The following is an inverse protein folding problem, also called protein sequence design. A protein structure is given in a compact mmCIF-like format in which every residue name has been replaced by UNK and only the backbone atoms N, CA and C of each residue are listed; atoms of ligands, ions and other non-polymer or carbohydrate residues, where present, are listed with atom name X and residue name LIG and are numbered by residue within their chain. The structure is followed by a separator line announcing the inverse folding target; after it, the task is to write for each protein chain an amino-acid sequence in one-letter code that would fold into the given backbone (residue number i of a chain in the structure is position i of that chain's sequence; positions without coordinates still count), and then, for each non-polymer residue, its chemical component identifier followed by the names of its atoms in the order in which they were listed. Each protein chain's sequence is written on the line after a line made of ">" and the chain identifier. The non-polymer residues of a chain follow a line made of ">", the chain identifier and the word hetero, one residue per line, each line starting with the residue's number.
data_IF_551129930985
#
_entry.id   IF_551129930985
#
_cell.length_a   1.000
_cell.length_b   1.000
_cell.length_c   1.000
_cell.angle_alpha   90.00
_cell.angle_beta   90.00
_cell.angle_gamma   90.00
#
_symmetry.space_group_name_H-M   'P 1'
#
loop_
_entity.id
_entity.type
_entity.pdbx_description
1 polymer ?
#
# COMPACT_ATOMS: atom_id res chain seq x y z
N UNK A 1 11.83 14.53 -15.83
CA UNK A 1 10.24 14.85 -15.36
C UNK A 1 10.26 14.35 -14.25
N UNK A 2 10.07 15.04 -12.55
CA UNK A 2 9.78 14.44 -11.48
C UNK A 2 8.50 13.54 -11.89
N UNK A 3 8.07 11.97 -10.94
CA UNK A 3 7.04 11.04 -11.02
C UNK A 3 6.38 11.46 -9.90
N UNK A 4 5.91 12.26 -9.95
CA UNK A 4 5.00 13.18 -8.68
C UNK A 4 3.54 13.18 -9.12
N UNK A 5 2.59 12.77 -8.25
CA UNK A 5 1.26 12.96 -8.37
C UNK A 5 0.52 13.13 -7.45
N UNK A 6 -0.59 13.89 -7.11
CA UNK A 6 -1.23 14.33 -6.26
C UNK A 6 -3.47 14.12 -6.58
N UNK A 7 -3.53 13.51 -5.91
CA UNK A 7 -4.64 12.94 -5.54
C UNK A 7 -6.21 13.47 -4.64
N UNK A 8 -6.94 13.29 -4.92
CA UNK A 8 -8.05 13.87 -4.07
C UNK A 8 -9.38 12.76 -4.66
N UNK A 9 -9.65 11.94 -2.89
CA UNK A 9 -10.98 11.62 -3.08
C UNK A 9 -12.07 11.45 -2.28
N UNK A 10 -13.36 11.89 -3.11
CA UNK A 10 -14.26 12.09 -1.74
C UNK A 10 -15.34 11.03 -1.75
N UNK A 11 -16.07 10.73 -0.77
CA UNK A 11 -17.01 10.14 -1.10
C UNK A 11 -18.27 10.32 0.25
N UNK A 12 -19.13 9.87 0.38
CA UNK A 12 -19.48 9.66 1.67
C UNK A 12 -19.46 9.31 2.98
N UNK A 13 -18.51 8.50 2.62
CA UNK A 13 -17.63 7.95 3.88
C UNK A 13 -16.33 8.43 4.06
N UNK A 14 -15.38 8.59 3.17
CA UNK A 14 -14.10 9.27 3.34
C UNK A 14 -13.77 10.54 2.61
N UNK A 15 -12.29 11.41 3.05
CA UNK A 15 -12.59 12.32 2.52
C UNK A 15 -10.67 12.10 2.20
N UNK A 16 -9.98 11.77 1.14
CA UNK A 16 -8.63 11.38 1.12
C UNK A 16 -7.85 13.12 0.05
N UNK A 17 -6.53 12.87 0.72
CA UNK A 17 -5.61 13.79 -0.09
C UNK A 17 -4.31 12.66 0.17
N UNK A 18 -3.85 12.89 -1.37
CA UNK A 18 -2.91 11.89 -1.36
C UNK A 18 -1.75 12.58 -2.71
N UNK A 19 -0.49 13.01 -1.85
CA UNK A 19 0.53 13.52 -2.85
C UNK A 19 1.92 12.44 -2.29
N UNK A 20 2.24 11.69 -4.07
CA UNK A 20 3.12 10.69 -3.95
C UNK A 20 4.31 11.60 -5.03
N UNK A 21 6.04 11.35 -4.24
CA UNK A 21 6.72 11.11 -5.48
C UNK A 21 7.78 9.91 -5.15
N UNK A 22 7.59 9.45 -6.55
CA UNK A 22 8.34 8.00 -6.66
C UNK A 22 9.79 8.32 -6.68
N UNK A 23 9.70 9.66 -6.58
CA UNK A 23 11.57 9.45 -6.83
C UNK A 23 12.29 10.50 -5.69
N UNK A 24 11.50 10.50 -4.72
CA UNK A 24 11.38 10.73 -2.78
C UNK A 24 12.75 10.21 -2.51
N UNK A 25 12.79 10.32 -1.13
CA UNK A 25 13.63 10.17 -0.01
C UNK A 25 13.43 9.28 1.16
N UNK A 26 12.36 8.81 0.94
CA UNK A 26 11.38 8.28 1.87
C UNK A 26 10.93 8.66 3.33
N UNK A 27 10.45 10.32 2.76
CA UNK A 27 9.50 10.80 3.78
C UNK A 27 8.32 10.64 3.43
N UNK A 28 7.54 10.43 4.78
CA UNK A 28 6.31 10.65 5.30
C UNK A 28 5.37 11.21 6.03
N UNK A 29 4.29 11.50 5.44
CA UNK A 29 3.03 12.39 6.29
C UNK A 29 2.36 11.80 6.58
N UNK A 30 1.56 11.18 7.35
CA UNK A 30 0.62 9.84 7.20
C UNK A 30 -0.55 10.11 8.56
N UNK A 31 -1.64 10.43 8.15
CA UNK A 31 -3.23 11.23 8.68
C UNK A 31 -4.23 10.17 8.62
N UNK A 32 -4.61 8.97 9.05
CA UNK A 32 -5.60 8.10 8.38
C UNK A 32 -6.47 7.85 9.61
N UNK A 33 -6.00 7.83 10.85
CA UNK A 33 -6.69 7.49 12.61
C UNK A 33 -6.63 6.48 12.87
N UNK A 34 -5.57 5.58 12.05
CA UNK A 34 -5.28 3.99 12.18
C UNK A 34 -3.76 4.01 12.25
N UNK A 35 -3.08 4.26 13.50
CA UNK A 35 -2.15 4.01 14.00
C UNK A 35 -1.04 3.17 13.57
N UNK A 36 -1.79 1.73 13.05
CA UNK A 36 -1.09 0.91 12.47
C UNK A 36 -1.29 0.75 11.14
N UNK A 37 -2.10 1.51 10.77
CA UNK A 37 -2.02 1.72 8.94
C UNK A 37 -0.83 2.84 8.53
N UNK A 38 -0.97 3.66 9.06
CA UNK A 38 -0.24 4.90 9.04
C UNK A 38 1.47 4.20 9.39
N UNK A 39 1.66 3.09 10.48
CA UNK A 39 2.80 2.55 10.06
C UNK A 39 3.48 1.87 9.48
N UNK A 40 2.52 1.01 9.38
CA UNK A 40 2.56 0.59 7.38
C UNK A 40 2.72 1.00 6.45
N UNK A 41 2.44 2.61 6.08
CA UNK A 41 2.65 3.08 5.06
C UNK A 41 4.02 4.27 5.37
N UNK A 42 4.23 4.02 6.51
CA UNK A 42 5.50 4.84 6.49
C UNK A 42 6.61 3.56 6.18
N UNK A 43 6.49 2.13 6.47
CA UNK A 43 7.31 1.87 6.19
C UNK A 43 7.71 1.42 4.28
N UNK A 44 6.32 1.36 3.53
CA UNK A 44 5.97 1.70 2.37
C UNK A 44 6.84 2.58 1.77
N UNK A 45 6.76 3.62 1.96
CA UNK A 45 7.78 5.21 1.95
C UNK A 45 9.06 4.66 1.92
N UNK A 46 9.26 4.97 3.51
CA UNK A 46 10.70 5.01 3.96
C UNK A 46 11.38 3.57 2.79
N UNK A 47 10.99 2.62 2.99
CA UNK A 47 11.89 1.32 1.98
C UNK A 47 11.80 1.13 1.11
N UNK A 48 10.86 1.83 0.40
CA UNK A 48 10.89 1.83 -1.25
C UNK A 48 11.76 3.24 -1.64
N UNK A 49 11.67 4.50 -0.79
CA UNK A 49 12.38 5.45 -0.84
C UNK A 49 11.19 6.77 -1.41
N UNK A 50 10.16 6.41 -1.48
CA UNK A 50 9.33 7.20 -2.15
C UNK A 50 8.46 8.47 -0.72
N UNK A 51 8.33 9.72 -1.66
CA UNK A 51 7.70 10.32 -0.24
C UNK A 51 5.98 10.50 -0.52
N UNK A 52 5.93 10.09 0.85
CA UNK A 52 4.00 9.89 0.61
C UNK A 52 3.34 11.04 1.57
N UNK A 53 2.41 11.91 1.33
CA UNK A 53 1.66 12.56 2.30
C UNK A 53 0.34 11.68 1.71
N UNK A 54 -0.36 11.45 2.66
CA UNK A 54 -1.78 10.95 2.75
C UNK A 54 -2.18 11.27 4.08
N UNK A 55 -3.36 12.20 3.55
CA UNK A 55 -4.52 12.19 4.85
C UNK A 55 -5.69 11.31 4.21
N UNK A 56 -6.49 11.25 5.35
CA UNK A 56 -7.51 10.61 5.61
C UNK A 56 -8.40 11.15 6.17
N UNK A 57 -10.03 11.63 6.48
CA UNK A 57 -10.49 11.75 7.66
C UNK A 57 -12.03 10.50 6.84
N UNK A 58 -11.98 9.69 7.09
CA UNK A 58 -13.01 8.60 7.19
C UNK A 58 -13.84 8.33 8.56
N UNK A 59 -14.80 7.30 7.56
CA UNK A 59 -15.87 6.96 8.49
C UNK A 59 -15.52 5.66 10.10
N UNK A 60 -14.30 5.93 10.54
CA UNK A 60 -14.22 5.09 11.90
C UNK A 60 -14.56 4.69 12.89
N UNK A 61 -16.02 5.41 13.05
CA UNK A 61 -16.88 4.85 14.05
C UNK A 61 -18.01 3.90 13.49
N UNK A 62 -17.73 3.26 12.11
CA UNK A 62 -18.64 2.05 11.70
C UNK A 62 -16.94 0.84 12.07
N UNK A 63 -15.71 0.96 10.94
CA UNK A 63 -14.69 0.40 11.04
C UNK A 63 -13.60 0.75 10.09
N UNK A 64 -12.63 0.40 10.02
CA UNK A 64 -11.39 0.64 8.79
C UNK A 64 -11.76 -0.04 7.75
N UNK A 65 -12.56 -0.31 7.21
CA UNK A 65 -12.79 -0.97 6.04
C UNK A 65 -13.03 0.14 4.48
N UNK A 66 -13.90 1.00 4.89
CA UNK A 66 -13.46 2.09 3.70
C UNK A 66 -12.28 2.77 3.95
N UNK A 67 -12.16 3.15 4.81
CA UNK A 67 -10.92 4.26 5.22
C UNK A 67 -9.36 3.27 4.40
N UNK A 68 -9.12 2.54 4.93
CA UNK A 68 -8.04 1.61 4.36
C UNK A 68 -8.50 1.37 2.58
N UNK A 69 -9.66 0.72 2.36
CA UNK A 69 -9.76 0.49 0.39
C UNK A 69 -9.86 1.77 -0.01
N UNK A 70 -10.49 3.04 0.50
CA UNK A 70 -10.39 4.50 -0.41
C UNK A 70 -8.70 4.96 -0.72
N UNK A 71 -7.94 4.85 0.71
CA UNK A 71 -6.80 5.15 0.88
C UNK A 71 -6.01 4.06 -0.26
N UNK A 72 -6.49 2.56 -0.80
CA UNK A 72 -5.62 2.21 -1.74
C UNK A 72 -5.79 2.37 -2.82
N UNK A 73 -7.14 2.45 -2.77
CA UNK A 73 -7.97 3.35 -4.29
C UNK A 73 -7.21 4.43 -4.78
N UNK A 74 -6.74 5.78 -3.97
CA UNK A 74 -6.00 6.81 -3.94
C UNK A 74 -4.89 6.90 -4.40
N UNK A 75 -4.03 5.91 -3.44
CA UNK A 75 -3.14 5.81 -3.77
C UNK A 75 -2.46 4.77 -4.93
N UNK A 76 -2.95 3.96 -5.56
CA UNK A 76 -3.14 3.11 -6.62
C UNK A 76 -3.02 4.36 -7.54
N UNK A 77 -3.77 4.93 -7.74
CA UNK A 77 -4.68 6.18 -8.69
C UNK A 77 -3.35 6.90 -8.82
N UNK A 78 -2.52 7.65 -7.78
CA UNK A 78 -1.67 8.64 -7.58
C UNK A 78 -0.32 7.97 -8.28
N UNK A 79 0.23 6.02 -8.02
CA UNK A 79 0.99 5.69 -8.57
C UNK A 79 0.64 5.56 -9.87
N UNK A 80 -0.29 5.40 -10.56
CA UNK A 80 -1.05 5.18 -11.81
C UNK A 80 -0.48 6.51 -12.85
N UNK A 81 -0.81 8.26 -12.17
CA UNK A 81 -0.77 9.39 -12.80
C UNK A 81 0.89 9.89 -12.61
N UNK A 82 1.75 9.17 -11.48
CA UNK A 82 3.33 9.37 -11.22
C UNK A 82 3.55 8.72 -12.56
N UNK A 83 3.65 7.42 -12.84
CA UNK A 83 4.07 6.89 -13.73
C UNK A 83 3.95 7.22 -15.58
N UNK A 84 2.81 8.15 -15.52
CA UNK A 84 1.92 8.92 -16.86
C UNK A 84 2.49 7.56 -17.80
N UNK A 85 3.16 7.88 -19.05
CA UNK A 85 2.86 6.89 -20.39
C UNK A 85 4.04 5.82 -19.75
N UNK A 86 4.67 5.68 -18.83
CA UNK A 86 5.80 4.81 -18.67
C UNK A 86 6.83 4.56 -19.50
N UNK A 87 7.16 5.69 -20.17
CA UNK A 87 8.08 5.94 -20.65
C UNK A 87 9.41 5.54 -19.94
N UNK A 88 10.59 4.88 -20.19
CA UNK A 88 11.98 4.65 -19.41
C UNK A 88 12.05 3.55 -18.38
N UNK A 89 10.53 3.44 -17.68
CA UNK A 89 11.24 2.62 -16.49
C UNK A 89 11.31 0.95 -16.50
N UNK A 90 11.35 0.52 -15.53
CA UNK A 90 11.97 -0.83 -15.22
C UNK A 90 10.46 -1.43 -14.82
N UNK A 91 10.11 -2.13 -15.42
CA UNK A 91 8.49 -2.18 -15.98
C UNK A 91 8.29 -3.56 -14.70
N UNK A 92 9.49 -4.73 -14.48
CA UNK A 92 9.12 -5.62 -13.60
C UNK A 92 9.97 -5.00 -12.26
N UNK A 93 9.34 -5.57 -11.25
CA UNK A 93 10.00 -6.11 -9.82
C UNK A 93 10.30 -6.77 -9.05
N UNK A 94 10.34 -6.91 -8.10
CA UNK A 94 10.41 -8.59 -6.98
C UNK A 94 11.35 -8.07 -5.99
N UNK A 95 10.74 -8.21 -4.82
CA UNK A 95 11.53 -8.26 -3.50
C UNK A 95 11.13 -9.23 -2.60
N UNK A 96 12.15 -9.98 -2.13
CA UNK A 96 12.02 -11.13 -0.98
C UNK A 96 12.82 -10.57 0.28
N UNK A 97 11.71 -10.41 1.12
CA UNK A 97 12.27 -9.06 2.40
C UNK A 97 12.07 -10.25 3.41
N UNK A 98 13.00 -10.62 4.41
CA UNK A 98 12.88 -10.92 5.79
C UNK A 98 12.78 -10.20 6.68
N UNK A 99 11.63 -10.18 7.58
CA UNK A 99 11.87 -9.65 8.61
C UNK A 99 11.47 -10.31 10.01
N UNK A 100 12.62 -10.87 10.78
CA UNK A 100 13.16 -11.51 12.09
C UNK A 100 12.81 -13.17 11.29
N UNK A 101 11.84 -13.59 11.99
CA UNK A 101 11.24 -15.13 11.37
C UNK A 101 10.17 -15.31 10.23
N UNK A 102 9.78 -14.16 9.63
CA UNK A 102 9.03 -14.16 8.28
C UNK A 102 9.93 -13.55 7.06
N UNK A 103 9.29 -14.11 6.13
CA UNK A 103 10.19 -13.90 4.92
C UNK A 103 8.49 -13.87 3.70
N UNK A 104 8.53 -12.59 3.29
CA UNK A 104 8.02 -12.01 2.32
C UNK A 104 7.84 -12.08 0.84
N UNK A 105 7.32 -12.18 0.16
CA UNK A 105 7.85 -12.44 -1.67
C UNK A 105 7.19 -11.21 -2.33
N UNK A 106 7.10 -9.90 -2.40
CA UNK A 106 6.03 -9.10 -3.19
C UNK A 106 6.74 -9.06 -4.98
N UNK A 107 6.17 -9.25 -5.90
CA UNK A 107 6.24 -8.99 -7.53
C UNK A 107 5.25 -8.05 -8.03
N UNK A 108 6.11 -7.24 -9.34
CA UNK A 108 5.42 -6.10 -9.97
C UNK A 108 5.25 -5.79 -11.43
N UNK A 109 4.09 -6.25 -12.17
CA UNK A 109 4.25 -5.38 -13.09
C UNK A 109 3.68 -4.46 -13.57
N UNK A 110 3.89 -3.48 -13.87
CA UNK A 110 3.46 -2.08 -14.18
C UNK A 110 3.23 -1.85 -15.84
N UNK A 111 2.50 -3.38 -16.77
CA UNK A 111 2.06 -3.35 -17.74
C UNK A 111 0.48 -2.84 -18.54
N UNK A 112 0.02 -1.82 -17.37
CA UNK A 112 -1.15 -1.47 -17.62
C UNK A 112 -2.03 -2.45 -17.37
N UNK A 113 -2.17 -3.47 -16.97
CA UNK A 113 -3.44 -4.61 -16.78
C UNK A 113 -3.78 -4.84 -15.21
N UNK A 114 -4.40 -4.65 -14.72
CA UNK A 114 -4.47 -5.05 -13.09
C UNK A 114 -4.78 -6.35 -13.10
N UNK A 115 -4.17 -7.22 -12.24
CA UNK A 115 -4.01 -8.70 -11.53
C UNK A 115 -3.46 -8.64 -10.12
N UNK A 116 -4.08 -9.51 -9.60
CA UNK A 116 -3.83 -9.01 -7.92
C UNK A 116 -3.56 -10.58 -7.28
N UNK A 117 -2.65 -10.94 -7.20
CA UNK A 117 -2.38 -12.71 -6.07
C UNK A 117 -1.92 -12.05 -4.83
N UNK A 118 -2.80 -12.77 -4.11
CA UNK A 118 -2.47 -12.71 -2.45
C UNK A 118 -2.38 -13.93 -1.59
N UNK A 119 -1.48 -14.61 -1.33
CA UNK A 119 -1.03 -15.69 0.02
C UNK A 119 -0.65 -14.95 1.22
N UNK A 120 -1.38 -14.88 1.90
CA UNK A 120 -0.94 -14.76 2.90
C UNK A 120 -2.09 -15.45 4.37
N UNK A 121 -1.64 -15.61 5.73
CA UNK A 121 -2.87 -16.07 6.47
C UNK A 121 -2.26 -15.66 8.10
N UNK A 122 -3.34 -15.15 8.70
CA UNK A 122 -2.88 -14.73 9.93
C UNK A 122 -3.65 -15.42 10.90
N UNK A 123 -3.12 -15.81 11.97
CA UNK A 123 -3.22 -16.38 13.52
C UNK A 123 -4.50 -15.35 14.30
N UNK A 124 -4.29 -14.39 13.93
CA UNK A 124 -4.99 -13.15 14.78
C UNK A 124 -6.41 -11.94 13.86
N UNK A 125 -7.37 -11.90 14.39
CA UNK A 125 -8.18 -11.18 13.67
C UNK A 125 -8.15 -9.60 13.46
N UNK A 126 -6.90 -9.13 14.20
CA UNK A 126 -6.20 -7.86 14.12
C UNK A 126 -4.85 -7.38 15.15
N UNK A 127 -4.47 -6.70 14.17
CA UNK A 127 -3.21 -6.07 14.79
C UNK A 127 -3.18 -4.75 14.95
N UNK A 128 -2.57 -4.10 16.02
CA UNK A 128 -2.82 -2.38 16.16
C UNK A 128 -3.68 -2.01 16.05
N UNK A 129 -4.80 -2.83 16.19
CA UNK A 129 -6.40 -2.00 15.79
C UNK A 129 -6.93 -2.22 14.30
N UNK A 130 -6.11 -2.65 13.92
CA UNK A 130 -6.19 -2.66 12.34
C UNK A 130 -6.97 -4.19 12.12
N UNK A 131 -7.85 -4.66 11.28
CA UNK A 131 -8.66 -6.05 11.18
C UNK A 131 -7.25 -6.15 9.57
N UNK A 132 -6.84 -7.34 10.34
CA UNK A 132 -5.67 -8.06 9.37
C UNK A 132 -6.68 -8.17 7.68
N UNK A 133 -7.87 -8.78 7.28
CA UNK A 133 -7.69 -9.08 6.42
C UNK A 133 -8.00 -7.48 5.32
N UNK A 134 -7.95 -6.75 6.38
CA UNK A 134 -7.70 -5.06 4.99
C UNK A 134 -6.65 -5.13 4.58
N UNK A 135 -5.62 -5.91 4.80
CA UNK A 135 -4.31 -5.70 3.93
C UNK A 135 -4.35 -6.18 2.42
N UNK A 136 -5.61 -7.48 2.37
CA UNK A 136 -5.65 -8.07 1.03
C UNK A 136 -6.92 -6.67 0.40
N UNK A 137 -7.78 -6.14 1.03
CA UNK A 137 -8.22 -5.47 0.50
C UNK A 137 -7.64 -3.90 0.06
N UNK A 138 -6.29 -3.12 0.86
CA UNK A 138 -5.44 -2.21 0.68
C UNK A 138 -4.70 -2.67 -0.60
N UNK A 139 -4.21 -3.82 -1.04
CA UNK A 139 -3.50 -4.14 -2.02
C UNK A 139 -4.55 -4.69 -3.44
N UNK A 140 -5.46 -5.16 -3.29
CA UNK A 140 -6.14 -5.39 -3.76
C UNK A 140 -6.22 -3.70 -4.90
N UNK A 141 -7.02 -3.00 -4.11
CA UNK A 141 -7.59 -1.70 -4.57
C UNK A 141 -6.21 -0.98 -5.15
N UNK A 142 -5.01 -0.97 -4.44
CA UNK A 142 -4.25 -0.62 -5.30
C UNK A 142 -3.46 -0.94 -6.69
N UNK A 143 -3.67 -2.38 -6.41
CA UNK A 143 -3.28 -3.43 -7.67
C UNK A 143 -4.22 -2.15 -8.89
N UNK A 144 -5.52 -2.89 -8.56
CA UNK A 144 -6.55 -2.40 -10.02
C UNK A 144 -6.81 -0.83 -10.33
N UNK A 145 -6.51 -0.36 -9.34
CA UNK A 145 -6.41 1.36 -9.33
C UNK A 145 -5.10 1.77 -9.98
N UNK A 146 -3.88 1.68 -9.66
CA UNK A 146 -2.42 1.70 -10.01
C UNK A 146 -2.64 0.87 -11.77
N UNK A 147 -3.46 0.05 -12.21
CA UNK A 147 -3.19 -0.47 -13.30
C UNK A 147 -2.08 -1.65 -13.54
N UNK A 148 -1.71 -2.47 -12.51
CA UNK A 148 -0.89 -2.95 -12.40
C UNK A 148 -0.97 -4.41 -11.90
N UNK A 149 -0.08 -5.62 -12.21
CA UNK A 149 0.04 -6.69 -11.25
C UNK A 149 0.38 -6.85 -10.35
N UNK A 150 0.20 -7.14 -9.48
CA UNK A 150 0.56 -7.36 -7.93
C UNK A 150 0.93 -8.99 -7.68
N UNK A 151 2.03 -9.19 -7.17
CA UNK A 151 1.63 -10.76 -6.42
C UNK A 151 2.68 -10.05 -5.09
N UNK A 152 1.79 -11.04 -3.83
CA UNK A 152 2.50 -10.73 -2.57
C UNK A 152 1.86 -12.00 -1.78
N UNK A 153 3.06 -12.35 -1.48
CA UNK A 153 3.19 -13.87 -0.43
C UNK A 153 4.04 -14.03 0.65
N UNK A 154 3.48 -14.24 1.89
CA UNK A 154 4.11 -14.54 2.93
C UNK A 154 4.71 -16.30 2.52
N UNK A 155 5.61 -16.51 2.50
CA UNK A 155 6.46 -18.05 2.49
C UNK A 155 6.37 -18.77 3.49
N UNK A 156 6.97 -18.42 4.69
CA UNK A 156 6.80 -18.49 6.05
C UNK A 156 7.15 -17.20 6.86
N UNK A 157 6.26 -17.28 8.52
CA UNK A 157 6.15 -16.74 9.48
C UNK A 157 5.49 -16.84 10.66
N UNK A 158 5.42 -16.38 11.79
CA UNK A 158 4.73 -16.65 12.78
C UNK A 158 3.86 -15.63 13.56
N UNK A 159 4.79 -14.24 13.46
CA UNK A 159 4.50 -13.24 14.13
C UNK A 159 2.92 -12.49 12.77
N UNK A 160 2.23 -12.27 13.21
CA UNK A 160 1.12 -11.23 12.12
C UNK A 160 1.70 -9.82 12.26
N UNK A 161 1.68 -9.06 12.98
CA UNK A 161 3.12 -8.11 12.65
C UNK A 161 3.64 -8.01 11.82
N UNK A 162 4.99 -8.72 11.80
CA UNK A 162 6.09 -9.34 11.12
C UNK A 162 5.11 -9.10 9.39
N UNK A 163 4.38 -10.28 9.23
CA UNK A 163 3.85 -11.11 8.17
C UNK A 163 3.52 -9.57 7.20
N UNK A 164 2.61 -8.42 7.87
CA UNK A 164 1.73 -7.63 7.70
C UNK A 164 3.21 -6.57 7.18
N UNK A 165 3.62 -6.42 8.03
CA UNK A 165 5.05 -5.39 7.92
C UNK A 165 6.18 -5.72 7.08
N UNK A 166 6.32 -6.86 6.90
CA UNK A 166 6.92 -7.52 5.69
C UNK A 166 6.47 -7.33 4.34
N UNK A 167 4.83 -7.28 4.19
CA UNK A 167 4.45 -6.96 2.74
C UNK A 167 4.56 -5.80 2.53
N UNK A 168 4.71 -4.78 3.24
CA UNK A 168 4.15 -3.18 2.97
C UNK A 168 5.46 -2.85 2.75
N UNK A 169 6.74 -3.29 3.17
CA UNK A 169 7.99 -2.82 2.95
C UNK A 169 8.27 -3.46 1.90
N UNK A 170 7.93 -4.86 1.08
CA UNK A 170 8.59 -5.39 -0.27
C UNK A 170 7.68 -5.04 -1.16
#
# INVERSE_FOLDING_TARGET
>A
MSRTATVTRKTRETNITVTLDLDGSGKADLHTGIGFFDHMLDGFARHGLFDLTLHCDGDLNVDCHHTIEDCGIALGTAIREALGDKAGIVRYGSCMLPMDETLALCAVDLGGRPYFVYDASFARQSCGGMDVQMAREFFYAVSYSAMMNLHLKVLYGENDHHKLEAMYKA
#
